data_IF_188877997234
#
_entry.id   IF_188877997234
#
_cell.length_a   1.000
_cell.length_b   1.000
_cell.length_c   1.000
_cell.angle_alpha   90.00
_cell.angle_beta   90.00
_cell.angle_gamma   90.00
#
_symmetry.space_group_name_H-M   'P 1'
#
loop_
_entity.id
_entity.type
_entity.pdbx_description
1 polymer ?
#
# COMPACT_ATOMS: atom_id res chain seq x y z
N UNK A 1 -19.02 -24.15 27.99
CA UNK A 1 -18.12 -23.06 27.85
C UNK A 1 -17.01 -23.49 26.55
N UNK A 2 -16.75 -22.80 25.71
CA UNK A 2 -15.63 -23.01 24.35
C UNK A 2 -14.28 -22.77 25.47
N UNK A 3 -13.30 -23.48 24.93
CA UNK A 3 -12.14 -23.84 24.61
C UNK A 3 -11.49 -21.91 24.68
N UNK A 4 -10.39 -21.33 25.48
CA UNK A 4 -9.79 -20.72 25.51
C UNK A 4 -9.03 -20.51 24.33
N UNK A 5 -8.28 -22.50 23.87
CA UNK A 5 -7.93 -21.88 22.24
C UNK A 5 -8.57 -22.15 21.17
N UNK A 6 -9.91 -22.14 21.43
CA UNK A 6 -10.94 -22.30 20.57
C UNK A 6 -11.39 -21.08 19.84
N UNK A 7 -11.56 -20.66 20.87
CA UNK A 7 -12.12 -19.00 20.69
C UNK A 7 -11.04 -18.73 20.27
N UNK A 8 -9.67 -18.66 19.93
CA UNK A 8 -8.44 -17.33 19.29
C UNK A 8 -7.96 -18.24 18.09
N UNK A 9 -8.52 -20.13 17.82
CA UNK A 9 -8.32 -20.04 16.60
C UNK A 9 -9.38 -19.18 16.02
N UNK A 10 -10.69 -19.36 16.41
CA UNK A 10 -11.39 -18.63 15.55
C UNK A 10 -11.60 -17.54 15.03
N UNK A 11 -11.10 -16.64 16.14
CA UNK A 11 -10.57 -15.02 16.45
C UNK A 11 -9.14 -14.93 15.11
N UNK A 12 -8.54 -15.55 15.14
CA UNK A 12 -7.72 -15.50 13.69
C UNK A 12 -7.86 -15.72 13.04
N UNK A 13 -9.03 -16.94 12.33
CA UNK A 13 -9.55 -17.15 11.33
C UNK A 13 -10.56 -15.87 10.62
N UNK A 14 -11.12 -15.42 11.47
CA UNK A 14 -11.99 -14.06 11.24
C UNK A 14 -11.17 -13.01 10.48
N UNK A 15 -10.12 -12.34 11.51
CA UNK A 15 -9.03 -11.35 11.10
C UNK A 15 -8.43 -11.71 9.55
N UNK A 16 -7.98 -12.72 9.55
CA UNK A 16 -7.86 -13.58 7.90
C UNK A 16 -8.78 -13.35 7.55
N UNK A 17 -10.12 -13.55 7.33
CA UNK A 17 -11.42 -13.56 6.50
C UNK A 17 -11.32 -11.99 5.84
N UNK A 18 -11.24 -11.05 7.47
CA UNK A 18 -11.40 -9.22 7.30
C UNK A 18 -9.75 -9.05 6.16
N UNK A 19 -8.70 -9.54 6.37
CA UNK A 19 -7.88 -8.86 5.35
C UNK A 19 -7.92 -9.86 4.34
N UNK A 20 -8.40 -10.77 3.57
CA UNK A 20 -8.92 -10.75 2.51
C UNK A 20 -9.83 -9.51 1.66
N UNK A 21 -11.02 -9.35 2.51
CA UNK A 21 -12.09 -8.16 2.18
C UNK A 21 -11.01 -7.04 1.57
N UNK A 22 -10.13 -6.79 2.47
CA UNK A 22 -9.05 -5.43 2.65
C UNK A 22 -7.90 -5.97 1.75
N UNK A 23 -7.55 -6.86 1.22
CA UNK A 23 -6.34 -7.40 -0.11
C UNK A 23 -7.48 -7.42 -1.18
N UNK A 24 -8.91 -7.50 -1.16
CA UNK A 24 -9.51 -7.47 -2.28
C UNK A 24 -9.89 -5.56 -2.66
N UNK A 25 -10.09 -4.93 -2.24
CA UNK A 25 -10.23 -3.51 -1.90
C UNK A 25 -9.30 -2.80 -2.17
N UNK A 26 -7.88 -3.28 -1.49
CA UNK A 26 -6.24 -2.63 -2.13
C UNK A 26 -6.25 -3.07 -3.22
N UNK A 27 -6.12 -3.93 -3.59
CA UNK A 27 -5.58 -4.80 -5.10
C UNK A 27 -6.43 -3.84 -6.13
N UNK A 28 -7.85 -3.48 -5.61
CA UNK A 28 -9.00 -3.07 -6.89
C UNK A 28 -8.63 -1.21 -6.84
N UNK A 29 -7.89 -0.76 -5.74
CA UNK A 29 -7.92 0.65 -5.91
C UNK A 29 -6.60 0.92 -6.75
N UNK A 30 -5.16 0.12 -6.11
CA UNK A 30 -4.35 -0.33 -6.54
C UNK A 30 -4.47 -0.44 -8.40
N UNK A 31 -4.66 -1.19 -8.15
CA UNK A 31 -5.09 -1.40 -9.74
C UNK A 31 -5.97 -0.45 -11.16
N UNK A 32 -6.19 0.63 -10.45
CA UNK A 32 -6.85 1.46 -10.98
C UNK A 32 -6.08 3.05 -11.65
N UNK A 33 -4.72 2.30 -10.98
CA UNK A 33 -3.38 3.79 -11.66
C UNK A 33 -3.26 2.90 -12.66
N UNK A 34 -3.56 1.80 -13.55
CA UNK A 34 -2.84 1.17 -13.99
C UNK A 34 -4.08 1.01 -15.54
N UNK A 35 -5.07 0.33 -15.12
CA UNK A 35 -6.51 -0.46 -15.55
C UNK A 35 -6.76 0.89 -16.96
N UNK A 36 -7.16 0.68 -18.15
CA UNK A 36 -7.94 1.46 -19.14
C UNK A 36 -9.01 1.78 -18.87
N UNK A 37 -9.74 1.81 -17.32
CA UNK A 37 -10.68 2.43 -17.04
C UNK A 37 -10.57 3.31 -16.19
N UNK A 38 -10.33 4.94 -16.71
CA UNK A 38 -10.17 6.06 -16.05
C UNK A 38 -8.96 6.42 -16.84
N UNK A 39 -8.94 7.30 -17.76
CA UNK A 39 -7.97 7.74 -18.55
C UNK A 39 -7.03 8.69 -17.17
N UNK A 40 -5.86 8.50 -17.23
CA UNK A 40 -4.51 9.11 -16.63
C UNK A 40 -4.48 8.28 -15.29
N UNK A 41 -4.91 7.71 -14.77
CA UNK A 41 -5.01 7.18 -13.78
C UNK A 41 -6.15 8.08 -11.86
N UNK A 42 -7.34 8.73 -12.88
CA UNK A 42 -8.20 9.40 -12.34
C UNK A 42 -8.65 8.45 -11.16
N UNK A 43 -9.27 7.24 -11.38
CA UNK A 43 -9.57 6.50 -10.73
C UNK A 43 -9.24 5.93 -9.17
N UNK A 44 -7.56 5.91 -9.33
CA UNK A 44 -6.74 5.80 -8.67
C UNK A 44 -7.00 6.92 -7.52
N UNK A 45 -6.49 8.17 -7.99
CA UNK A 45 -6.82 9.29 -7.74
C UNK A 45 -8.51 9.80 -6.90
N UNK A 46 -9.39 9.73 -7.51
CA UNK A 46 -11.08 9.44 -6.44
C UNK A 46 -10.42 8.55 -5.37
N UNK A 47 -10.71 7.28 -5.79
CA UNK A 47 -10.16 6.16 -4.75
C UNK A 47 -9.28 6.83 -3.33
N UNK A 48 -8.47 7.15 -3.65
CA UNK A 48 -7.78 7.41 -2.45
C UNK A 48 -8.12 8.54 -1.93
N UNK A 49 -8.24 9.57 -2.73
CA UNK A 49 -9.13 11.22 -1.89
C UNK A 49 -10.02 10.53 -1.34
N UNK A 50 -10.79 9.47 -1.72
CA UNK A 50 -12.13 9.15 -1.07
C UNK A 50 -11.52 8.71 0.38
N UNK A 51 -11.00 7.84 -0.16
CA UNK A 51 -10.29 6.89 1.32
C UNK A 51 -9.29 8.30 2.46
N UNK A 52 -9.10 9.19 1.67
CA UNK A 52 -8.17 10.03 2.70
C UNK A 52 -8.90 10.89 3.72
N UNK A 53 -10.30 11.01 2.97
CA UNK A 53 -11.40 12.10 3.33
C UNK A 53 -12.04 11.23 4.28
N UNK A 54 -12.12 10.11 4.38
CA UNK A 54 -13.25 9.33 5.84
C UNK A 54 -12.86 10.09 6.98
N UNK A 55 -13.92 10.46 7.85
CA UNK A 55 -13.98 10.67 8.83
C UNK A 55 -12.93 10.48 10.56
N UNK A 56 -12.41 10.70 11.04
CA UNK A 56 -11.66 9.86 12.04
C UNK A 56 -10.68 8.41 11.87
N UNK A 57 -10.18 9.10 10.02
CA UNK A 57 -9.11 7.54 9.60
C UNK A 57 -7.54 7.64 10.14
N UNK A 58 -7.30 7.77 10.91
CA UNK A 58 -6.38 7.32 11.90
C UNK A 58 -6.98 6.19 12.80
N UNK A 59 -8.11 6.62 13.50
CA UNK A 59 -8.72 5.40 14.31
C UNK A 59 -9.56 4.43 13.54
N UNK A 60 -9.68 4.82 12.47
CA UNK A 60 -10.10 3.11 11.56
C UNK A 60 -8.54 2.33 10.87
N UNK A 61 -7.86 3.06 11.05
CA UNK A 61 -6.50 2.36 10.58
C UNK A 61 -6.07 1.49 11.70
N UNK A 62 -6.11 2.28 12.70
CA UNK A 62 -5.72 1.30 14.05
C UNK A 62 -6.69 0.21 14.72
N UNK A 63 -7.84 0.61 14.71
CA UNK A 63 -8.79 -0.62 14.83
C UNK A 63 -9.27 -1.82 13.89
N UNK A 64 -9.49 -1.41 12.99
CA UNK A 64 -9.77 -2.08 11.51
C UNK A 64 -8.47 -2.55 10.71
N UNK A 65 -7.40 -2.37 10.79
CA UNK A 65 -6.17 -2.52 10.26
C UNK A 65 -5.15 -2.97 10.95
N UNK A 66 -4.90 -1.99 12.08
CA UNK A 66 -3.60 -2.58 12.46
C UNK A 66 -3.69 -3.61 13.92
N UNK A 67 -4.80 -3.50 14.70
CA UNK A 67 -5.47 -4.52 15.97
C UNK A 67 -5.91 -5.51 15.13
N UNK A 68 -6.67 -5.61 14.01
CA UNK A 68 -6.92 -7.43 13.28
C UNK A 68 -5.59 -7.83 12.92
N UNK A 69 -4.45 -6.97 12.34
CA UNK A 69 -3.07 -7.30 11.85
C UNK A 69 -2.43 -7.89 12.46
N UNK A 70 -2.27 -7.25 14.00
CA UNK A 70 -1.74 -7.51 15.08
C UNK A 70 -1.96 -8.97 15.50
N UNK A 71 -3.22 -9.27 16.11
CA UNK A 71 -4.37 -10.63 16.08
C UNK A 71 -3.84 -11.65 15.18
N UNK A 72 -4.09 -11.16 13.74
CA UNK A 72 -3.78 -12.27 12.79
C UNK A 72 -2.32 -12.64 13.21
N UNK A 73 -1.30 -11.60 12.93
CA UNK A 73 0.29 -12.11 12.65
C UNK A 73 0.55 -12.67 13.87
N UNK A 74 0.16 -12.00 15.19
CA UNK A 74 0.89 -13.11 16.46
C UNK A 74 0.13 -14.28 16.56
N UNK A 75 -0.98 -14.98 16.60
CA UNK A 75 -1.63 -16.16 16.22
C UNK A 75 -1.24 -17.00 15.20
N UNK A 76 -1.44 -17.02 14.34
CA UNK A 76 -0.29 -16.87 13.29
C UNK A 76 1.02 -17.82 13.33
N UNK A 77 1.81 -16.78 13.64
CA UNK A 77 2.92 -17.09 13.80
C UNK A 77 3.09 -18.67 15.33
N UNK A 78 2.36 -18.31 16.18
CA UNK A 78 2.11 -19.66 17.06
C UNK A 78 2.03 -20.55 16.40
N UNK A 79 0.96 -21.01 15.64
CA UNK A 79 0.42 -21.86 14.80
C UNK A 79 1.52 -22.12 13.85
N UNK A 80 2.83 -21.23 13.18
CA UNK A 80 3.83 -21.83 12.10
C UNK A 80 4.52 -22.48 13.07
N UNK A 81 4.72 -22.19 14.31
CA UNK A 81 5.91 -22.92 15.07
C UNK A 81 5.26 -24.04 15.38
N UNK A 82 3.83 -24.57 15.35
CA UNK A 82 3.55 -25.78 15.77
C UNK A 82 3.13 -26.63 15.02
N UNK A 83 3.53 -25.97 13.65
CA UNK A 83 3.30 -26.90 12.30
C UNK A 83 4.25 -27.86 12.04
N UNK A 84 3.44 -29.16 11.33
CA UNK A 84 4.58 -30.06 10.99
C UNK A 84 4.43 -30.37 9.32
N UNK A 85 5.11 -30.14 8.42
CA UNK A 85 5.02 -30.17 6.83
C UNK A 85 5.54 -31.72 6.60
N UNK A 86 4.86 -32.12 5.63
CA UNK A 86 4.97 -33.75 5.37
C UNK A 86 4.77 -33.49 3.74
N UNK A 87 4.87 -32.30 2.91
CA UNK A 87 4.77 -32.23 1.64
C UNK A 87 6.17 -32.12 0.53
N UNK A 88 7.25 -32.51 1.54
CA UNK A 88 8.74 -32.72 0.66
C UNK A 88 8.99 -33.98 0.92
N UNK A 89 9.57 -34.65 -0.32
CA UNK A 89 10.67 -35.88 -0.07
C UNK A 89 11.39 -35.79 0.96
N UNK A 90 11.23 -37.08 1.60
CA UNK A 90 11.93 -37.87 2.94
C UNK A 90 12.79 -39.31 2.36
N UNK A 91 13.85 -39.49 3.29
CA UNK A 91 13.68 -41.04 3.31
C UNK A 91 13.51 -41.57 4.14
N UNK A 92 12.31 -41.57 4.22
CA UNK A 92 11.37 -42.46 5.40
C UNK A 92 11.29 -42.06 6.69
N UNK A 93 12.21 -41.22 7.69
CA UNK A 93 12.41 -40.73 8.70
C UNK A 93 11.31 -39.64 9.01
N UNK A 94 10.87 -39.48 8.36
CA UNK A 94 9.24 -38.76 8.35
C UNK A 94 8.56 -38.43 7.40
N UNK A 95 7.14 -38.61 7.76
CA UNK A 95 6.04 -38.92 6.40
C UNK A 95 5.93 -37.46 5.19
N UNK A 96 5.91 -38.49 4.15
CA UNK A 96 5.83 -37.68 2.99
C UNK A 96 4.79 -37.92 2.09
N UNK A 97 4.30 -36.96 1.97
CA UNK A 97 2.76 -36.97 1.05
C UNK A 97 2.94 -36.02 -0.08
N UNK A 98 3.96 -36.03 -1.06
CA UNK A 98 4.25 -35.01 -1.64
C UNK A 98 3.35 -34.99 -2.83
N UNK A 99 2.40 -36.27 -3.24
CA UNK A 99 0.96 -36.19 -4.55
C UNK A 99 0.35 -35.67 -4.04
N UNK A 100 0.14 -35.16 -2.79
CA UNK A 100 -1.24 -34.55 -2.49
C UNK A 100 -1.38 -33.12 -2.39
N UNK A 101 -2.17 -32.11 -3.30
CA UNK A 101 -1.96 -30.67 -3.32
C UNK A 101 -2.45 -30.08 -2.05
N UNK A 102 -3.09 -30.64 -1.33
CA UNK A 102 -3.96 -29.97 -0.12
C UNK A 102 -2.41 -30.13 0.98
N UNK A 103 -1.46 -31.03 0.56
CA UNK A 103 -0.45 -31.01 1.43
C UNK A 103 0.50 -29.69 1.45
N UNK A 104 0.97 -29.77 -0.15
CA UNK A 104 1.15 -28.52 -0.76
C UNK A 104 1.02 -27.20 -0.02
N UNK A 105 -0.67 -27.48 -0.32
CA UNK A 105 -1.23 -25.89 -0.27
C UNK A 105 -1.26 -25.61 1.32
N UNK A 106 -1.11 -26.50 1.99
CA UNK A 106 -0.82 -26.16 3.81
C UNK A 106 0.84 -25.73 3.74
N UNK A 107 1.88 -26.18 3.24
CA UNK A 107 2.99 -26.17 3.28
C UNK A 107 3.10 -24.53 3.04
N UNK A 108 2.84 -24.33 1.28
CA UNK A 108 3.12 -22.88 1.03
C UNK A 108 1.80 -21.97 1.77
N UNK A 109 1.02 -21.93 2.47
CA UNK A 109 0.74 -21.00 2.96
C UNK A 109 1.43 -20.44 4.14
N UNK A 110 2.34 -21.51 5.24
CA UNK A 110 3.33 -21.19 6.04
C UNK A 110 4.50 -20.20 5.42
N UNK A 111 4.83 -20.66 4.25
CA UNK A 111 6.30 -20.15 3.66
C UNK A 111 5.91 -19.06 3.17
N UNK A 112 4.45 -18.94 2.58
CA UNK A 112 4.17 -17.40 2.16
C UNK A 112 3.46 -16.55 3.71
N UNK A 113 3.42 -17.20 4.45
CA UNK A 113 3.31 -16.52 5.83
C UNK A 113 4.57 -16.17 6.44
N UNK A 114 5.66 -16.34 6.31
CA UNK A 114 6.78 -15.90 6.48
C UNK A 114 7.13 -14.56 6.02
N UNK A 115 6.98 -15.08 4.53
CA UNK A 115 7.42 -13.95 3.82
C UNK A 115 6.85 -13.01 3.62
N UNK A 116 5.38 -12.55 3.61
CA UNK A 116 4.50 -11.64 4.14
C UNK A 116 4.52 -11.14 5.20
N UNK A 117 4.83 -11.71 6.13
CA UNK A 117 4.99 -10.93 7.12
C UNK A 117 6.10 -9.94 7.41
N UNK A 118 7.54 -9.84 6.78
CA UNK A 118 8.54 -9.38 6.35
C UNK A 118 8.18 -8.27 5.46
N UNK A 119 7.55 -8.98 4.17
CA UNK A 119 7.03 -7.70 3.41
C UNK A 119 6.49 -6.67 3.27
N UNK A 120 5.21 -7.04 4.04
CA UNK A 120 4.11 -6.30 4.61
C UNK A 120 4.80 -5.41 5.83
N UNK A 121 5.53 -5.80 6.97
CA UNK A 121 6.03 -4.42 6.81
C UNK A 121 7.06 -4.07 6.38
N UNK A 122 8.03 -4.33 5.42
CA UNK A 122 8.53 -3.73 4.78
C UNK A 122 7.69 -2.42 3.81
N UNK A 123 6.50 -3.32 3.55
CA UNK A 123 5.81 -2.32 2.64
C UNK A 123 5.10 -1.06 3.51
N UNK A 124 4.40 -1.47 4.42
CA UNK A 124 3.79 -0.53 5.33
C UNK A 124 5.05 0.64 6.07
N UNK A 125 6.35 0.14 6.15
CA UNK A 125 7.16 1.12 6.63
C UNK A 125 7.23 1.78 5.55
N UNK A 126 7.44 1.72 4.48
CA UNK A 126 7.74 2.57 3.03
C UNK A 126 6.95 3.46 2.27
N UNK A 127 5.97 3.09 2.49
CA UNK A 127 4.77 3.84 2.07
C UNK A 127 4.14 4.82 3.16
N UNK A 128 4.09 4.28 4.04
CA UNK A 128 3.00 5.28 5.11
C UNK A 128 4.24 6.25 6.33
N UNK A 129 5.60 5.45 6.24
CA UNK A 129 6.72 6.61 7.36
C UNK A 129 7.64 7.04 6.35
N UNK A 130 8.26 6.81 5.19
CA UNK A 130 9.69 7.22 4.68
C UNK A 130 8.43 7.74 3.49
N UNK A 131 7.98 7.43 2.48
CA UNK A 131 7.93 7.61 1.36
C UNK A 131 6.65 8.39 1.29
N UNK A 132 5.57 8.40 2.44
CA UNK A 132 4.65 9.75 3.02
C UNK A 132 4.47 11.12 2.26
N UNK A 133 4.13 11.23 1.77
CA UNK A 133 3.44 12.83 1.04
C UNK A 133 3.68 13.86 2.42
N UNK A 134 4.94 14.88 2.55
CA UNK A 134 5.01 15.93 3.14
C UNK A 134 3.69 17.10 2.48
N UNK A 135 3.10 17.81 3.54
CA UNK A 135 1.99 18.69 3.12
C UNK A 135 2.39 20.01 3.93
N UNK A 136 1.72 20.90 2.74
CA UNK A 136 1.58 22.35 3.46
C UNK A 136 0.61 23.06 3.31
N UNK A 137 0.00 24.02 3.54
CA UNK A 137 -1.07 25.09 3.43
C UNK A 137 -0.47 26.30 2.76
N UNK A 138 -1.04 26.92 1.71
CA UNK A 138 -0.61 28.07 1.08
C UNK A 138 -1.49 28.45 0.26
N UNK A 139 -1.92 29.54 1.31
CA UNK A 139 -3.38 30.33 1.13
C UNK A 139 -4.31 29.21 0.78
N UNK A 140 -5.08 29.12 -0.06
CA UNK A 140 -6.46 28.30 0.59
C UNK A 140 -6.09 27.31 -0.69
N UNK A 141 -4.47 26.65 -1.07
CA UNK A 141 -4.47 25.68 -1.36
C UNK A 141 -3.63 24.54 -0.18
N UNK A 142 -3.49 23.16 -0.32
CA UNK A 142 -3.57 22.23 0.51
C UNK A 142 -2.14 21.21 -0.47
N UNK A 143 -0.96 21.98 -0.63
CA UNK A 143 -0.41 21.41 -0.93
C UNK A 143 0.49 19.68 -0.79
N UNK A 144 0.67 18.64 -1.41
CA UNK A 144 2.04 17.57 -1.43
C UNK A 144 3.21 17.60 -2.47
N UNK A 145 4.25 17.52 -1.10
CA UNK A 145 5.19 17.16 -2.06
C UNK A 145 5.71 15.67 -1.71
N UNK A 146 5.96 15.12 -2.93
CA UNK A 146 6.94 14.24 -3.20
C UNK A 146 7.94 13.97 -3.85
N UNK A 147 9.19 12.77 -3.41
CA UNK A 147 10.18 12.84 -3.68
C UNK A 147 10.25 11.82 -5.31
N UNK A 148 10.75 12.59 -6.80
CA UNK A 148 10.58 11.87 -7.68
C UNK A 148 11.73 11.80 -8.11
N UNK A 149 12.65 9.95 -9.03
CA UNK A 149 13.75 10.29 -9.54
C UNK A 149 13.35 10.79 -11.04
N UNK A 150 14.32 11.64 -11.42
CA UNK A 150 13.93 12.00 -12.48
C UNK A 150 14.01 11.37 -13.79
N UNK A 151 13.12 11.29 -14.74
CA UNK A 151 13.13 10.49 -16.16
C UNK A 151 12.05 11.63 -17.37
N UNK A 152 12.27 11.06 -18.69
CA UNK A 152 12.11 11.38 -19.39
C UNK A 152 10.75 12.33 -19.60
N UNK A 153 9.71 11.18 -19.53
CA UNK A 153 8.82 11.50 -19.35
C UNK A 153 7.60 12.48 -18.24
N UNK A 154 8.51 12.74 -16.87
CA UNK A 154 8.09 13.53 -16.41
C UNK A 154 7.39 14.62 -16.61
N UNK A 155 8.20 15.79 -17.15
CA UNK A 155 7.43 16.78 -17.57
C UNK A 155 5.98 16.63 -18.75
N UNK A 156 6.10 15.96 -19.57
CA UNK A 156 4.52 15.03 -20.30
C UNK A 156 3.86 15.16 -19.14
N UNK A 157 4.19 14.15 -18.25
CA UNK A 157 3.37 13.76 -17.37
C UNK A 157 2.69 14.81 -16.41
N UNK A 158 3.52 15.86 -16.20
CA UNK A 158 3.23 17.21 -15.28
C UNK A 158 2.11 18.10 -15.74
N UNK A 159 2.49 17.91 -17.09
CA UNK A 159 1.16 19.02 -17.88
C UNK A 159 -0.18 18.37 -17.88
N UNK A 160 -0.05 17.06 -17.89
CA UNK A 160 -1.28 15.75 -18.19
C UNK A 160 -1.79 16.07 -16.88
N UNK A 161 -1.17 15.48 -15.63
CA UNK A 161 -1.73 15.12 -14.73
C UNK A 161 -2.48 16.63 -13.25
N UNK A 162 -1.23 17.73 -13.87
CA UNK A 162 -1.34 18.50 -13.24
C UNK A 162 -0.94 19.34 -12.00
N UNK A 163 0.52 18.67 -12.09
CA UNK A 163 1.56 18.73 -10.89
C UNK A 163 2.62 19.65 -11.13
N UNK A 164 3.22 20.47 -10.45
CA UNK A 164 4.63 21.38 -10.52
C UNK A 164 5.93 20.39 -10.29
N UNK A 165 7.29 20.53 -10.34
CA UNK A 165 8.17 20.12 -10.20
C UNK A 165 9.11 21.13 -10.04
N UNK A 166 9.78 20.97 -8.71
CA UNK A 166 11.44 21.75 -8.17
C UNK A 166 12.38 21.01 -8.02
N UNK A 167 13.39 21.57 -8.76
CA UNK A 167 14.78 21.15 -8.10
C UNK A 167 15.30 21.98 -7.40
N UNK A 168 16.33 21.32 -7.09
CA UNK A 168 17.18 21.74 -5.81
C UNK A 168 17.75 23.37 -5.87
N UNK A 169 17.78 23.64 -7.41
CA UNK A 169 18.00 25.51 -7.39
C UNK A 169 16.90 26.06 -6.97
N UNK A 170 15.67 25.57 -7.44
CA UNK A 170 14.49 25.98 -7.37
C UNK A 170 13.82 26.80 -5.54
N UNK A 171 14.29 24.89 -5.08
CA UNK A 171 13.64 25.21 -3.52
C UNK A 171 15.03 26.15 -3.13
N UNK A 172 16.25 26.44 -3.10
CA UNK A 172 17.20 27.15 -2.53
C UNK A 172 16.53 28.42 -2.80
N UNK A 173 16.49 28.77 -3.96
CA UNK A 173 15.76 30.13 -4.68
C UNK A 173 14.80 30.58 -3.92
N UNK A 174 13.53 29.79 -3.83
CA UNK A 174 12.95 29.84 -2.99
C UNK A 174 13.12 30.66 -1.44
N UNK A 175 13.63 29.72 -0.99
CA UNK A 175 13.89 30.21 0.43
C UNK A 175 15.18 31.28 0.58
N UNK A 176 15.73 31.72 -0.23
CA UNK A 176 16.48 32.96 -0.25
C UNK A 176 15.56 33.92 -0.59
N UNK A 177 14.47 34.01 -1.53
CA UNK A 177 13.84 34.70 -1.50
C UNK A 177 12.74 35.43 -0.13
N UNK A 178 12.54 34.21 0.60
CA UNK A 178 12.01 34.22 1.47
C UNK A 178 12.57 35.05 2.79
N UNK A 179 14.24 34.52 3.35
CA UNK A 179 15.33 35.06 4.09
C UNK A 179 15.13 36.80 3.69
N UNK A 180 15.00 36.94 2.62
CA UNK A 180 15.10 38.81 1.85
C UNK A 180 14.12 39.37 2.31
N UNK A 181 13.16 38.42 2.44
CA UNK A 181 11.76 39.67 2.66
C UNK A 181 11.23 39.87 3.63
N UNK A 182 11.79 39.96 5.53
CA UNK A 182 11.25 39.25 6.08
C UNK A 182 11.93 41.02 6.56
N UNK A 183 10.85 41.75 7.10
CA UNK A 183 10.44 43.21 7.54
C UNK A 183 9.82 42.99 8.94
N UNK A 184 10.19 44.37 10.08
CA UNK A 184 10.40 44.28 11.31
C UNK A 184 8.51 43.73 11.34
N UNK A 185 8.19 43.33 12.43
CA UNK A 185 6.86 42.83 13.14
C UNK A 185 5.94 43.65 13.43
N UNK A 186 4.89 45.03 13.14
CA UNK A 186 3.97 45.51 13.77
C UNK A 186 2.66 45.07 14.39
N UNK A 187 1.69 45.52 15.06
CA UNK A 187 0.88 44.41 15.38
C UNK A 187 -0.89 45.22 14.50
N UNK A 188 -0.45 45.87 13.40
CA UNK A 188 -1.74 46.26 12.28
C UNK A 188 -2.51 45.23 11.73
N UNK A 189 -3.02 45.33 11.17
CA UNK A 189 -4.37 44.32 10.97
C UNK A 189 -3.80 43.51 9.43
N UNK A 190 -2.88 44.18 8.83
CA UNK A 190 -1.50 44.20 7.43
C UNK A 190 -0.84 43.47 7.65
N UNK A 191 0.20 43.67 9.43
CA UNK A 191 1.26 43.00 9.91
C UNK A 191 0.39 41.64 10.28
N UNK A 192 -0.47 41.31 10.58
CA UNK A 192 -1.36 39.92 10.88
C UNK A 192 -1.18 39.30 9.84
N UNK A 193 -1.46 39.70 8.53
CA UNK A 193 -2.01 39.71 7.34
C UNK A 193 -0.53 38.41 6.68
N UNK A 194 0.76 39.63 6.56
CA UNK A 194 2.16 39.10 6.60
C UNK A 194 2.22 38.31 7.38
N UNK A 195 2.10 38.19 8.80
CA UNK A 195 2.52 36.89 9.70
C UNK A 195 1.90 35.74 9.42
N UNK A 196 0.54 35.67 8.83
CA UNK A 196 0.29 34.16 8.05
C UNK A 196 0.47 34.44 7.18
N UNK A 197 0.97 34.51 5.59
CA UNK A 197 1.75 34.33 5.06
C UNK A 197 2.97 34.43 5.24
N UNK A 198 3.86 34.60 5.88
CA UNK A 198 5.12 33.96 6.46
C UNK A 198 5.01 32.89 7.07
N UNK A 199 4.12 32.53 7.81
CA UNK A 199 3.67 31.16 8.76
C UNK A 199 3.56 30.27 7.99
N UNK A 200 2.45 30.84 6.64
CA UNK A 200 2.33 29.57 5.53
C UNK A 200 3.72 29.43 4.35
N UNK A 201 4.84 30.36 4.20
CA UNK A 201 5.46 30.41 3.63
C UNK A 201 6.47 29.63 4.20
N UNK A 202 6.76 29.72 5.47
CA UNK A 202 7.59 28.45 6.25
C UNK A 202 7.24 27.18 6.57
N UNK A 203 5.83 27.25 6.57
CA UNK A 203 5.38 25.84 6.65
C UNK A 203 6.07 25.46 5.39
N UNK A 204 5.88 25.77 3.98
CA UNK A 204 5.74 25.46 2.20
C UNK A 204 7.21 24.73 2.22
N UNK A 205 8.40 26.05 2.94
CA UNK A 205 9.82 25.45 2.82
C UNK A 205 10.18 24.39 3.44
N UNK A 206 9.30 24.43 4.71
CA UNK A 206 9.73 23.23 5.33
C UNK A 206 9.21 21.72 4.31
N UNK A 207 7.80 22.01 4.44
CA UNK A 207 7.18 20.96 3.89
C UNK A 207 8.32 20.34 2.00
N UNK A 208 8.29 21.39 1.74
CA UNK A 208 9.79 21.18 0.52
C UNK A 208 11.05 20.41 0.79
N UNK A 209 11.52 20.87 1.83
CA UNK A 209 12.93 20.44 2.81
C UNK A 209 12.89 19.28 3.84
N UNK A 210 12.13 18.90 4.21
CA UNK A 210 11.12 17.67 4.95
C UNK A 210 12.82 16.66 4.70
N UNK A 211 12.67 15.79 3.29
CA UNK A 211 13.86 15.04 2.84
C UNK A 211 14.41 15.76 2.04
N UNK A 212 15.94 15.75 2.28
CA UNK A 212 16.83 16.43 0.98
C UNK A 212 16.71 15.68 -0.13
N UNK A 213 16.87 16.57 -1.29
CA UNK A 213 16.70 15.97 -2.80
C UNK A 213 18.43 15.23 -2.61
N UNK A 214 18.08 14.06 -3.42
CA UNK A 214 19.50 13.08 -4.12
C UNK A 214 19.61 13.95 -5.26
N UNK A 215 20.75 13.43 -6.18
CA UNK A 215 21.27 14.69 -7.24
C UNK A 215 20.32 14.10 -8.14
N UNK A 216 19.86 13.19 -8.32
CA UNK A 216 18.95 12.70 -9.71
C UNK A 216 17.25 12.60 -9.22
N UNK A 217 17.06 13.54 -7.94
CA UNK A 217 15.55 13.61 -7.85
C UNK A 217 15.33 15.49 -8.33
N UNK A 218 13.64 15.16 -7.99
CA UNK A 218 12.88 16.01 -8.31
C UNK A 218 11.85 16.12 -7.15
N UNK A 219 11.35 17.18 -6.71
CA UNK A 219 9.80 17.90 -5.69
C UNK A 219 9.00 17.57 -6.31
N UNK A 220 7.95 16.64 -7.04
CA UNK A 220 6.87 17.23 -7.31
C UNK A 220 5.72 17.60 -6.60
N UNK A 221 5.48 18.41 -6.72
CA UNK A 221 4.15 18.98 -6.00
C UNK A 221 2.65 19.24 -6.05
N UNK A 222 1.87 18.16 -6.00
CA UNK A 222 0.10 18.06 -5.87
C UNK A 222 -0.86 19.04 -5.09
N UNK A 223 -1.97 18.97 -5.39
CA UNK A 223 -3.16 19.84 -5.06
C UNK A 223 -3.74 18.82 -4.74
N UNK A 224 -3.50 17.98 -4.26
CA UNK A 224 -4.33 16.67 -3.78
C UNK A 224 -3.20 15.28 -3.71
N UNK A 225 -4.18 14.38 -2.70
CA UNK A 225 -2.81 13.66 -2.04
C UNK A 225 -3.43 12.31 -2.96
N UNK A 226 -4.32 12.21 -3.41
CA UNK A 226 -4.45 11.25 -4.74
C UNK A 226 -3.51 11.43 -5.65
N UNK A 227 -3.24 12.54 -6.22
CA UNK A 227 -2.42 12.85 -7.05
C UNK A 227 -0.38 12.24 -6.60
N UNK A 228 -0.22 12.69 -5.34
CA UNK A 228 0.56 12.66 -4.62
C UNK A 228 1.11 11.18 -4.54
N UNK A 229 0.18 9.97 -4.00
CA UNK A 229 0.08 8.79 -3.73
C UNK A 229 0.65 7.82 -5.19
N UNK A 230 0.05 8.81 -6.44
CA UNK A 230 -0.07 8.41 -7.77
C UNK A 230 1.17 8.22 -8.67
N UNK A 231 1.95 8.97 -7.76
CA UNK A 231 3.41 9.68 -8.46
C UNK A 231 4.36 8.83 -7.60
N UNK A 232 3.94 8.61 -6.16
CA UNK A 232 4.82 7.50 -5.42
C UNK A 232 5.10 6.26 -5.90
N UNK A 233 3.45 5.49 -6.24
CA UNK A 233 3.27 4.18 -7.09
C UNK A 233 4.22 4.20 -8.21
N UNK A 234 3.66 5.10 -8.83
CA UNK A 234 4.60 5.41 -10.39
C UNK A 234 5.99 5.34 -10.02
N UNK A 235 6.70 6.14 -9.48
CA UNK A 235 8.02 5.85 -9.17
C UNK A 235 8.78 4.71 -8.62
N UNK A 236 8.10 4.06 -8.23
CA UNK A 236 8.27 2.72 -7.40
C UNK A 236 8.16 1.75 -8.23
N UNK A 237 7.70 1.83 -9.26
CA UNK A 237 7.69 0.65 -10.22
C UNK A 237 7.98 1.26 -11.11
N UNK A 238 9.02 2.25 -11.27
CA UNK A 238 10.27 2.04 -12.47
C UNK A 238 11.52 1.07 -12.36
N UNK A 239 11.85 0.77 -10.74
CA UNK A 239 12.22 -0.25 -10.60
C UNK A 239 12.14 -1.87 -10.85
N UNK A 240 13.04 -2.15 -11.56
CA UNK A 240 12.82 -4.11 -12.15
C UNK A 240 12.51 -4.25 -10.85
N UNK A 241 13.50 -4.38 -9.49
CA UNK A 241 13.63 -4.88 -8.50
C UNK A 241 12.31 -4.88 -7.81
N UNK A 242 11.84 -3.75 -7.57
CA UNK A 242 10.91 -3.38 -7.17
C UNK A 242 9.70 -4.36 -7.89
N UNK A 243 9.40 -4.09 -9.30
CA UNK A 243 8.41 -4.90 -9.49
C UNK A 243 8.61 -6.55 -9.17
N UNK A 244 10.13 -6.92 -9.29
CA UNK A 244 9.74 -8.64 -8.99
C UNK A 244 9.66 -8.56 -7.72
N UNK A 245 9.74 -8.04 -6.48
CA UNK A 245 9.80 -8.23 -4.85
C UNK A 245 8.05 -7.93 -5.04
N UNK A 246 7.16 -6.71 -5.26
CA UNK A 246 5.94 -6.80 -5.35
C UNK A 246 5.36 -7.82 -6.26
N UNK A 247 5.40 -8.22 -6.79
CA UNK A 247 4.92 -9.20 -8.06
C UNK A 247 5.04 -10.14 -7.44
N UNK A 248 6.00 -10.56 -6.46
CA UNK A 248 6.53 -11.94 -5.58
C UNK A 248 5.65 -11.72 -4.07
N UNK A 249 5.18 -10.77 -3.69
CA UNK A 249 4.79 -9.79 -2.35
C UNK A 249 3.21 -10.00 -3.11
N UNK A 250 2.98 -9.47 -4.07
CA UNK A 250 0.98 -10.52 -4.38
C UNK A 250 0.56 -11.26 -4.53
N UNK A 251 1.62 -11.73 -5.36
CA UNK A 251 1.20 -13.52 -5.73
C UNK A 251 1.19 -14.81 -4.41
N UNK A 252 1.93 -14.12 -3.29
CA UNK A 252 2.17 -14.49 -2.01
C UNK A 252 0.73 -14.20 -1.27
N UNK A 253 0.39 -12.58 -1.34
CA UNK A 253 -0.59 -12.43 -0.80
C UNK A 253 -1.97 -13.23 -1.48
N UNK A 254 -2.09 -12.48 -2.39
CA UNK A 254 -3.10 -13.38 -2.92
C UNK A 254 -3.79 -15.30 -2.62
N UNK A 255 -2.60 -15.91 -2.70
CA UNK A 255 -1.79 -17.52 -2.33
C UNK A 255 -2.54 -17.82 -0.92
N UNK A 256 -2.07 -16.72 0.20
CA UNK A 256 -2.21 -16.71 1.32
C UNK A 256 -3.53 -16.27 1.54
N UNK A 257 -4.09 -16.06 1.09
CA UNK A 257 -5.70 -15.14 1.55
C UNK A 257 -6.65 -15.83 1.04
N UNK A 258 -6.36 -16.37 -0.13
CA UNK A 258 -7.37 -17.28 -0.57
C UNK A 258 -7.60 -18.55 -0.40
N UNK A 259 -6.32 -18.92 -0.37
CA UNK A 259 -6.26 -20.79 0.41
C UNK A 259 -6.55 -20.43 1.82
N UNK A 260 -6.26 -19.32 2.40
CA UNK A 260 -6.98 -19.30 3.87
C UNK A 260 -8.47 -18.67 4.08
N UNK A 261 -8.93 -18.38 2.75
CA UNK A 261 -10.76 -18.35 2.68
C UNK A 261 -11.01 -19.49 2.78
N UNK A 262 -11.11 -20.47 1.41
CA UNK A 262 -11.45 -21.62 1.70
C UNK A 262 -11.25 -22.66 3.11
N UNK A 263 -10.25 -22.43 3.27
CA UNK A 263 -10.04 -23.77 4.90
C UNK A 263 -10.46 -22.79 5.81
N UNK A 264 -10.99 -21.20 5.95
CA UNK A 264 -11.72 -20.67 6.71
C UNK A 264 -13.51 -21.03 6.56
N UNK A 265 -13.95 -21.16 5.61
CA UNK A 265 -15.04 -21.40 5.08
C UNK A 265 -15.57 -23.15 5.86
N UNK A 266 -15.10 -23.82 5.51
CA UNK A 266 -14.58 -24.91 5.97
C UNK A 266 -14.42 -25.15 7.87
N UNK A 267 -13.75 -24.13 8.32
CA UNK A 267 -13.94 -24.57 9.85
C UNK A 267 -14.84 -23.52 10.65
N UNK A 268 -15.87 -22.57 10.10
CA UNK A 268 -16.90 -22.10 10.11
C UNK A 268 -17.70 -22.56 9.63
N UNK A 269 -17.80 -24.02 9.03
CA UNK A 269 -18.83 -24.76 8.73
C UNK A 269 -19.93 -24.31 7.47
N UNK A 270 -20.02 -23.21 7.03
CA UNK A 270 -19.85 -22.89 5.63
C UNK A 270 -20.42 -23.93 4.39
N UNK A 271 -18.84 -24.58 4.40
CA UNK A 271 -19.25 -25.51 3.39
C UNK A 271 -19.18 -27.08 3.97
N UNK A 272 -19.97 -27.56 4.92
CA UNK A 272 -19.84 -28.71 4.82
C UNK A 272 -20.17 -30.32 4.27
N UNK A 273 -20.23 -30.41 3.20
CA UNK A 273 -20.25 -31.60 2.16
C UNK A 273 -19.41 -31.17 1.11
N UNK A 274 -18.90 -32.38 0.57
CA UNK A 274 -17.73 -32.60 -0.31
C UNK A 274 -17.87 -32.02 -1.27
N UNK A 275 -18.77 -31.55 -1.97
CA UNK A 275 -18.99 -30.88 -2.97
C UNK A 275 -19.24 -29.46 -2.80
N UNK A 276 -20.15 -28.62 -1.86
CA UNK A 276 -19.55 -27.67 -1.34
C UNK A 276 -18.24 -27.05 -1.23
N UNK A 277 -17.26 -27.88 -0.42
CA UNK A 277 -15.76 -27.38 -0.20
C UNK A 277 -14.95 -27.81 -1.62
N UNK A 278 -15.67 -28.77 -2.64
CA UNK A 278 -15.07 -28.39 -3.75
C UNK A 278 -15.16 -27.00 -4.55
N UNK A 279 -16.94 -27.20 -4.53
CA UNK A 279 -16.94 -25.38 -4.96
C UNK A 279 -16.46 -24.34 -4.70
N UNK A 280 -16.30 -23.89 -3.16
CA UNK A 280 -15.91 -23.08 -3.14
C UNK A 280 -14.19 -23.19 -3.28
N UNK A 281 -13.46 -24.06 -3.56
CA UNK A 281 -12.40 -24.07 -3.79
C UNK A 281 -12.25 -23.54 -5.09
N UNK A 282 -12.66 -23.82 -6.10
CA UNK A 282 -12.73 -23.21 -7.54
C UNK A 282 -13.09 -21.74 -6.97
N UNK A 283 -13.83 -21.64 -6.68
CA UNK A 283 -14.48 -19.70 -6.04
C UNK A 283 -13.09 -19.38 -6.07
N UNK A 284 -12.71 -19.76 -4.70
CA UNK A 284 -11.31 -19.13 -4.11
C UNK A 284 -10.31 -19.08 -4.85
N UNK A 285 -9.96 -20.06 -5.67
CA UNK A 285 -8.87 -20.16 -6.56
C UNK A 285 -9.14 -19.54 -8.20
N UNK A 286 -10.61 -19.17 -8.67
CA UNK A 286 -11.19 -17.68 -9.15
C UNK A 286 -10.77 -16.78 -9.01
N UNK A 287 -11.02 -16.02 -7.65
CA UNK A 287 -11.17 -15.22 -7.14
C UNK A 287 -9.39 -14.52 -7.10
N UNK A 288 -8.66 -15.22 -6.35
CA UNK A 288 -7.06 -15.18 -6.35
C UNK A 288 -6.57 -15.24 -7.76
N UNK A 289 -6.68 -15.88 -9.22
CA UNK A 289 -6.79 -15.28 -10.18
C UNK A 289 -6.83 -14.12 -10.65
N UNK A 290 -8.10 -13.46 -10.27
CA UNK A 290 -8.22 -12.66 -10.84
C UNK A 290 -7.78 -10.91 -10.21
N UNK A 291 -7.94 -11.45 -8.51
CA UNK A 291 -7.39 -10.38 -7.73
C UNK A 291 -5.57 -9.96 -7.31
N UNK A 292 -5.15 -11.34 -8.01
CA UNK A 292 -3.61 -11.17 -8.71
C UNK A 292 -3.63 -10.83 -9.98
N UNK A 293 -4.11 -10.94 -10.84
CA UNK A 293 -3.99 -10.08 -12.27
C UNK A 293 -4.11 -8.52 -12.11
N UNK A 294 -5.35 -8.36 -11.23
CA UNK A 294 -5.71 -6.39 -10.64
C UNK A 294 -4.16 -6.11 -9.81
N UNK A 295 -3.95 -6.96 -9.35
CA UNK A 295 -2.02 -5.93 -8.48
C UNK A 295 -1.22 -6.18 -9.67
N UNK A 296 -1.10 -7.47 -10.49
CA UNK A 296 0.22 -7.52 -11.30
C UNK A 296 -0.15 -6.16 -12.26
N UNK A 297 -1.47 -6.13 -12.79
CA UNK A 297 -2.29 -4.88 -13.65
C UNK A 297 -0.71 -3.94 -12.84
N UNK A 298 -1.46 -3.29 -11.56
CA UNK A 298 -0.99 -2.18 -10.78
C UNK A 298 0.55 -2.44 -11.38
N UNK A 299 1.05 -3.10 -11.05
CA UNK A 299 2.68 -2.99 -10.54
C UNK A 299 3.15 -3.32 -12.21
N UNK A 300 3.36 -3.20 -13.29
CA UNK A 300 3.44 -3.55 -14.43
C UNK A 300 2.78 -2.56 -15.52
N UNK A 301 2.00 -1.97 -14.85
CA UNK A 301 1.06 -0.99 -15.54
C UNK A 301 0.94 0.42 -15.27
N UNK A 302 1.26 0.43 -14.51
CA UNK A 302 1.44 1.85 -13.59
C UNK A 302 2.38 2.73 -14.61
N UNK A 303 3.30 2.51 -14.31
CA UNK A 303 4.19 2.71 -15.59
C UNK A 303 4.47 2.77 -16.78
N UNK A 304 4.66 1.50 -16.73
CA UNK A 304 4.82 1.59 -18.31
C UNK A 304 3.77 1.47 -19.28
N UNK A 305 2.38 1.18 -18.81
CA UNK A 305 1.26 1.57 -19.96
C UNK A 305 1.01 2.67 -19.71
N UNK A 306 0.49 3.59 -18.50
CA UNK A 306 -0.27 4.36 -17.98
C UNK A 306 0.16 5.93 -17.87
N UNK A 307 1.11 5.91 -16.98
CA UNK A 307 2.01 7.05 -16.37
C UNK A 307 3.47 7.58 -17.16
N UNK A 308 3.41 7.04 -18.07
CA UNK A 308 5.23 7.04 -18.75
C UNK A 308 5.19 8.29 -19.02
N UNK A 309 4.40 8.85 -19.96
CA UNK A 309 4.58 10.26 -19.92
C UNK A 309 3.34 11.23 -19.77
#
# INVERSE_FOLDING_TARGET
MFSKSFIWRRVQSLTGVWFVLFLIEHLLTNSQAALLIGDDGSGFVESVNAIKSLPYLPVIEIFLLGVPFAIHAFWGIKYIFTSKYNSFSSDGSTPSLTEYPRNKAFTWQRLTAWFLLVGIIAHVIQMRFIEYPSSAQLGTEHLYVVRLNRDEGLYTLSKRIGFEIYDANQIQKIRNDFHSQQLPINESPEALIQKQENSELTGWIHALEKRPLQINQVAAVAKNFGVAELLMVRDTFKSPIMIVLYSALVLAACFHGFNGLWTSMIRWGITLTAKSQLMMRRVAIFLMIMISFLGLAAIWGTYWLNLKF
#
